data_IF_168537803907
#
_entry.id   IF_168537803907
#
_cell.length_a   1.000
_cell.length_b   1.000
_cell.length_c   1.000
_cell.angle_alpha   90.00
_cell.angle_beta   90.00
_cell.angle_gamma   90.00
#
_symmetry.space_group_name_H-M   'P 1'
#
loop_
_entity.id
_entity.type
_entity.pdbx_description
1 polymer ?
#
# COMPACT_ATOMS: atom_id res chain seq x y z
N UNK A 1 -8.92 4.25 8.53
CA UNK A 1 -7.91 3.05 8.55
C UNK A 1 -8.61 1.85 7.85
N UNK A 2 -7.66 1.41 6.38
CA UNK A 2 -8.46 0.19 5.82
C UNK A 2 -6.79 -0.39 5.61
N UNK A 3 -7.71 -2.04 6.25
CA UNK A 3 -6.58 -2.93 6.39
C UNK A 3 -6.49 -4.18 5.10
N UNK A 4 -5.64 -4.27 4.05
CA UNK A 4 -5.91 -5.15 2.97
C UNK A 4 -5.65 -6.75 3.68
N UNK A 5 -5.97 -7.35 3.89
CA UNK A 5 -6.19 -8.76 4.41
C UNK A 5 -7.08 -10.03 3.07
N UNK A 6 -7.20 -9.59 2.01
CA UNK A 6 -7.68 -10.49 0.92
C UNK A 6 -6.57 -11.29 0.80
N UNK A 7 -7.26 -12.30 -0.35
CA UNK A 7 -6.54 -13.22 -1.27
C UNK A 7 -6.14 -12.52 -2.33
N UNK A 8 -4.47 -12.57 -2.60
CA UNK A 8 -4.23 -11.52 -3.56
C UNK A 8 -4.10 -12.73 -4.96
N UNK A 9 -4.27 -11.83 -6.45
CA UNK A 9 -4.73 -12.79 -7.34
C UNK A 9 -4.83 -11.51 -8.59
N UNK A 10 -5.60 -12.45 -9.73
CA UNK A 10 -6.35 -11.50 -10.66
C UNK A 10 -7.55 -11.08 -10.31
N UNK A 11 -7.97 -12.14 -9.57
CA UNK A 11 -9.69 -11.55 -9.10
C UNK A 11 -10.05 -10.14 -8.08
N UNK A 12 -8.24 -9.94 -7.44
CA UNK A 12 -8.61 -9.39 -6.12
C UNK A 12 -7.35 -7.52 -7.24
N UNK A 13 -6.95 -7.94 -7.91
CA UNK A 13 -5.74 -7.32 -8.86
C UNK A 13 -6.43 -5.59 -8.56
N UNK A 14 -5.79 -4.75 -8.41
CA UNK A 14 -6.49 -3.57 -7.81
C UNK A 14 -7.54 -3.32 -7.10
N UNK A 15 -8.04 -4.22 -6.34
CA UNK A 15 -9.53 -4.26 -5.68
C UNK A 15 -9.18 -2.76 -4.55
N UNK A 16 -8.12 -2.37 -4.06
CA UNK A 16 -8.26 -0.94 -3.49
C UNK A 16 -7.12 0.21 -4.60
N UNK A 17 -7.90 0.62 -5.53
CA UNK A 17 -7.94 1.62 -6.46
C UNK A 17 -7.87 3.12 -6.07
N UNK A 18 -7.29 3.82 -7.16
CA UNK A 18 -7.10 5.42 -7.12
C UNK A 18 -9.12 6.19 -6.21
N UNK A 19 -10.19 5.48 -6.30
CA UNK A 19 -11.58 5.47 -6.08
C UNK A 19 -11.57 5.43 -4.62
N UNK A 20 -10.92 4.20 -3.89
CA UNK A 20 -10.73 3.67 -2.52
C UNK A 20 -9.64 4.37 -1.85
N UNK A 21 -8.85 5.28 -2.37
CA UNK A 21 -7.62 6.05 -1.13
C UNK A 21 -8.47 6.77 -1.77
N UNK A 22 -9.19 7.55 -2.37
CA UNK A 22 -9.73 8.87 -2.20
C UNK A 22 -10.30 9.17 -1.03
N UNK A 23 -11.40 8.00 -1.33
CA UNK A 23 -12.51 8.14 -0.25
C UNK A 23 -11.99 7.28 0.96
N UNK A 24 -10.84 7.21 1.42
CA UNK A 24 -10.25 7.23 2.59
C UNK A 24 -9.27 8.43 3.17
N UNK A 25 -9.55 9.54 2.37
CA UNK A 25 -9.10 11.05 2.29
C UNK A 25 -7.51 11.11 3.13
N UNK A 26 -7.60 12.56 3.44
CA UNK A 26 -6.12 13.13 3.95
C UNK A 26 -6.01 12.37 5.52
N UNK A 27 -6.99 12.06 5.83
CA UNK A 27 -6.30 11.59 7.22
C UNK A 27 -6.79 9.98 7.46
N UNK A 28 -6.54 9.21 6.77
CA UNK A 28 -6.94 8.29 5.99
C UNK A 28 -5.66 7.49 5.94
N UNK A 29 -5.52 6.11 6.31
CA UNK A 29 -4.01 5.04 6.35
C UNK A 29 -4.66 3.46 5.97
N UNK A 30 -3.54 3.14 5.01
CA UNK A 30 -4.04 2.20 4.46
C UNK A 30 -2.57 1.06 4.74
N UNK A 31 -3.53 0.07 4.70
CA UNK A 31 -2.19 -0.89 5.38
C UNK A 31 -2.28 -2.29 4.98
N UNK A 32 -1.86 -2.92 4.24
CA UNK A 32 -1.04 -4.05 3.31
C UNK A 32 -0.15 -4.97 3.76
N UNK A 33 -0.96 -5.87 4.09
CA UNK A 33 -0.32 -7.05 4.45
C UNK A 33 -0.54 -8.48 3.49
N UNK A 34 -1.48 -8.21 2.48
CA UNK A 34 -1.67 -8.93 0.90
C UNK A 34 -0.80 -9.55 0.39
N UNK A 35 -1.18 -8.65 -0.73
CA UNK A 35 -0.13 -8.65 -1.88
C UNK A 35 -0.07 -7.33 -2.74
N UNK A 36 1.46 -6.71 -3.13
CA UNK A 36 1.11 -5.56 -3.84
C UNK A 36 0.48 -5.47 -4.81
N UNK A 37 0.04 -6.55 -5.66
CA UNK A 37 -0.80 -6.23 -6.87
C UNK A 37 -2.61 -5.91 -6.21
N UNK A 38 -2.64 -6.13 -5.24
CA UNK A 38 -4.22 -5.85 -4.73
C UNK A 38 -4.09 -4.52 -4.01
N UNK A 39 -3.47 -3.59 -4.31
CA UNK A 39 -3.62 -1.92 -4.02
C UNK A 39 -3.04 -1.60 -5.58
N UNK A 40 -3.55 -0.16 -5.96
CA UNK A 40 -3.49 0.36 -6.98
C UNK A 40 -2.17 1.25 -6.55
N UNK A 41 -0.85 0.63 -6.79
CA UNK A 41 0.77 1.53 -6.17
C UNK A 41 0.79 2.84 -6.55
N UNK A 42 0.73 2.86 -7.86
CA UNK A 42 0.91 4.08 -8.16
C UNK A 42 0.20 5.48 -8.41
N UNK A 43 -1.46 5.16 -7.78
CA UNK A 43 -2.00 5.66 -7.39
C UNK A 43 -2.08 6.10 -5.50
N UNK A 44 -1.56 5.01 -5.16
CA UNK A 44 -1.10 5.38 -3.47
C UNK A 44 -0.19 5.98 -3.36
N UNK A 45 0.83 6.05 -4.64
CA UNK A 45 2.24 6.78 -4.64
C UNK A 45 1.75 8.57 -4.69
N UNK A 46 1.27 8.57 -5.53
CA UNK A 46 0.57 9.72 -5.97
C UNK A 46 0.09 10.72 -4.61
N UNK A 47 -1.38 9.96 -4.37
CA UNK A 47 -1.87 10.47 -3.02
C UNK A 47 -1.22 10.72 -1.98
N UNK A 48 -0.17 9.82 -1.57
CA UNK A 48 0.88 10.16 -0.58
C UNK A 48 1.23 10.95 -0.90
N UNK A 49 2.11 11.58 -1.84
CA UNK A 49 3.24 12.35 -2.33
C UNK A 49 2.22 13.87 -2.02
N UNK A 50 1.06 13.68 -2.88
CA UNK A 50 -0.05 14.91 -3.10
C UNK A 50 -0.55 15.28 -1.09
N UNK A 51 -0.06 14.93 -0.33
CA UNK A 51 -0.72 14.79 1.45
C UNK A 51 -2.62 14.35 1.09
N UNK A 52 -3.06 13.65 0.09
CA UNK A 52 -4.50 13.61 0.37
C UNK A 52 -4.28 11.93 0.78
N UNK A 53 -3.49 11.58 1.14
CA UNK A 53 -3.58 9.93 1.91
C UNK A 53 -2.63 10.31 3.39
N UNK A 54 -3.29 10.13 4.51
CA UNK A 54 -2.41 10.31 5.85
C UNK A 54 -0.78 9.78 5.24
N UNK A 55 -1.10 8.40 5.14
CA UNK A 55 0.03 7.52 5.27
C UNK A 55 -0.14 6.11 4.76
N UNK A 56 0.88 5.26 5.18
CA UNK A 56 0.42 3.96 4.32
C UNK A 56 1.71 2.97 5.50
N UNK A 57 1.07 2.07 5.49
CA UNK A 57 2.10 0.72 6.49
C UNK A 57 2.10 -0.43 4.90
N UNK A 58 3.34 -0.82 4.75
CA UNK A 58 3.32 -2.19 3.53
C UNK A 58 4.47 -2.81 4.31
N UNK A 59 3.84 -3.85 4.15
CA UNK A 59 4.55 -5.59 3.98
C UNK A 59 4.66 -6.12 2.65
N UNK A 60 4.16 -5.48 1.73
CA UNK A 60 4.13 -6.07 0.65
C UNK A 60 4.18 -5.25 -1.13
N UNK A 61 4.87 -5.18 -1.82
CA UNK A 61 5.22 -4.57 -3.12
C UNK A 61 4.66 -4.76 -4.57
N UNK A 62 4.16 -4.43 -5.00
CA UNK A 62 3.71 -4.70 -7.05
C UNK A 62 5.15 -5.52 -7.85
N UNK A 63 6.25 -5.17 -7.20
CA UNK A 63 7.38 -5.41 -7.91
C UNK A 63 8.33 -5.88 -7.37
N UNK A 64 8.08 -7.20 -5.78
CA UNK A 64 8.66 -7.40 -5.05
C UNK A 64 10.04 -8.35 -5.43
N UNK A 65 11.34 -8.15 -5.04
CA UNK A 65 11.83 -7.55 -3.84
C UNK A 65 11.98 -6.17 -4.21
N UNK A 66 11.80 -5.12 -5.00
CA UNK A 66 11.90 -3.77 -5.45
C UNK A 66 11.13 -2.95 -4.81
N UNK A 67 11.35 -1.92 -4.06
CA UNK A 67 10.87 -0.87 -3.18
C UNK A 67 10.76 0.63 -4.15
N UNK A 68 9.66 0.90 -4.43
CA UNK A 68 9.78 2.02 -4.96
C UNK A 68 10.41 3.29 -4.52
N UNK A 69 11.33 4.11 -4.94
CA UNK A 69 12.07 5.40 -4.20
C UNK A 69 11.44 6.65 -4.07
N UNK A 70 10.13 6.31 -4.48
CA UNK A 70 9.55 7.24 -4.26
C UNK A 70 8.65 7.52 -2.54
N UNK A 71 7.76 5.73 -2.44
CA UNK A 71 8.35 5.55 -1.00
C UNK A 71 9.22 5.41 0.02
N UNK A 72 10.46 5.44 -0.66
CA UNK A 72 11.66 5.21 0.22
C UNK A 72 11.75 6.53 1.03
N UNK A 73 11.29 7.48 0.48
CA UNK A 73 11.61 9.59 0.06
C UNK A 73 10.39 9.67 1.13
N UNK A 74 9.62 8.55 1.25
CA UNK A 74 7.93 9.64 2.01
C UNK A 74 8.59 9.06 3.93
N UNK A 75 8.33 10.28 4.57
CA UNK A 75 8.19 10.05 6.13
C UNK A 75 7.22 9.43 6.55
N UNK A 76 5.83 9.48 5.92
CA UNK A 76 4.17 8.94 6.00
C UNK A 76 4.02 8.01 5.97
N UNK A 77 5.47 6.83 5.22
CA UNK A 77 4.86 5.47 5.01
C UNK A 77 5.62 4.50 6.13
N UNK A 78 5.77 2.78 6.31
CA UNK A 78 6.17 2.23 7.25
C UNK A 78 6.13 0.98 5.89
N UNK A 79 7.49 0.73 5.74
CA UNK A 79 7.67 -0.07 4.64
C UNK A 79 8.51 -1.46 5.30
N UNK A 80 8.58 -2.83 5.43
CA UNK A 80 8.80 -3.61 5.96
C UNK A 80 9.00 -4.54 4.37
N UNK A 81 10.17 -5.77 4.83
CA UNK A 81 9.91 -6.84 3.29
C UNK A 81 9.51 -8.38 3.59
N UNK A 82 8.35 -7.95 3.22
CA UNK A 82 7.49 -9.06 2.99
C UNK A 82 7.61 -9.89 4.29
N UNK A 83 8.06 -9.50 5.75
CA UNK A 83 7.88 -10.34 6.67
C UNK A 83 6.73 -10.94 7.70
N UNK A 84 5.50 -10.90 7.18
CA UNK A 84 4.55 -11.19 7.62
C UNK A 84 4.16 -12.47 8.02
N UNK A 85 4.40 -13.21 7.64
CA UNK A 85 5.13 -14.58 7.60
C UNK A 85 6.13 -15.38 8.57
N UNK A 86 7.08 -14.39 8.38
CA UNK A 86 8.14 -14.81 9.05
C UNK A 86 8.80 -14.71 10.15
N UNK A 87 8.55 -16.15 10.98
CA UNK A 87 8.76 -15.33 12.88
C UNK A 87 9.90 -16.27 12.79
N UNK A 88 11.23 -16.40 13.86
CA UNK A 88 12.47 -16.90 13.89
C UNK A 88 12.20 -17.88 14.41
#
# INVERSE_FOLDING_TARGET
>A
MLVVATVGGPGTKHLVDRAVLEALGPYGYVINIARGSVVDQDALIDLLGARRLAGAGLDVFTDEPYVPTELRAMDNVVLLPHTGGGTA
#
